data_IF_328163956743
#
_entry.id   IF_328163956743
#
_cell.length_a   1.000
_cell.length_b   1.000
_cell.length_c   1.000
_cell.angle_alpha   90.00
_cell.angle_beta   90.00
_cell.angle_gamma   90.00
#
_symmetry.space_group_name_H-M   'P 1'
#
loop_
_entity.id
_entity.type
_entity.pdbx_description
1 polymer ?
#
# COMPACT_ATOMS: atom_id res chain seq x y z
N UNK A 1 -30.65 -14.22 74.75
CA UNK A 1 -30.18 -13.14 74.28
C UNK A 1 -29.28 -13.01 73.05
N UNK A 2 -29.75 -13.42 71.78
CA UNK A 2 -29.16 -11.91 71.27
C UNK A 2 -28.13 -11.97 70.53
N UNK A 3 -28.18 -12.40 69.21
CA UNK A 3 -28.14 -11.66 68.10
C UNK A 3 -27.89 -9.92 68.18
N UNK A 4 -26.50 -9.99 67.94
CA UNK A 4 -26.18 -8.68 67.56
C UNK A 4 -24.36 -8.95 66.92
N UNK A 5 -23.69 -10.17 66.27
CA UNK A 5 -23.09 -10.01 64.61
C UNK A 5 -23.96 -11.09 64.36
N UNK A 6 -24.45 -10.79 63.21
CA UNK A 6 -25.10 -11.27 62.11
C UNK A 6 -24.42 -9.95 61.04
N UNK A 7 -23.76 -10.96 59.99
CA UNK A 7 -24.23 -10.44 58.67
C UNK A 7 -23.07 -9.02 58.17
N UNK A 8 -21.70 -8.99 58.02
CA UNK A 8 -21.23 -8.56 57.34
C UNK A 8 -19.53 -9.42 57.17
N UNK A 9 -19.56 -10.46 55.70
CA UNK A 9 -18.43 -11.14 55.79
C UNK A 9 -18.30 -12.48 55.05
N UNK A 10 -19.93 -12.77 54.73
CA UNK A 10 -20.51 -13.75 53.83
C UNK A 10 -21.38 -13.07 52.61
N UNK A 11 -21.09 -12.12 52.03
CA UNK A 11 -22.20 -11.99 50.85
C UNK A 11 -20.85 -10.79 50.41
N UNK A 12 -19.93 -11.83 49.68
CA UNK A 12 -18.90 -11.02 48.54
C UNK A 12 -19.74 -11.97 47.35
N UNK A 13 -20.97 -12.04 46.69
CA UNK A 13 -21.45 -12.55 45.30
C UNK A 13 -20.55 -12.81 44.92
N UNK A 14 -20.41 -14.52 44.35
CA UNK A 14 -20.04 -14.53 43.05
C UNK A 14 -20.90 -13.86 42.03
N UNK A 15 -20.00 -12.70 41.74
CA UNK A 15 -20.22 -12.34 39.83
C UNK A 15 -18.71 -12.03 39.47
N UNK A 16 -18.58 -13.61 38.73
CA UNK A 16 -17.59 -13.92 37.99
C UNK A 16 -18.22 -13.67 36.86
N UNK A 17 -18.02 -11.99 36.52
CA UNK A 17 -17.90 -11.17 35.43
C UNK A 17 -17.27 -12.13 34.26
N UNK A 18 -18.28 -13.21 33.99
CA UNK A 18 -18.21 -13.67 32.04
C UNK A 18 -18.20 -12.38 31.68
N UNK A 19 -18.02 -11.23 31.75
CA UNK A 19 -17.34 -10.98 30.48
C UNK A 19 -16.48 -11.59 29.43
N UNK A 20 -17.49 -12.49 28.71
CA UNK A 20 -16.57 -12.72 27.22
C UNK A 20 -16.67 -11.47 26.57
N UNK A 21 -15.25 -10.49 27.27
CA UNK A 21 -14.71 -9.98 25.57
C UNK A 21 -14.67 -10.75 24.79
N UNK A 22 -15.76 -10.79 23.77
CA UNK A 22 -15.67 -10.88 22.37
C UNK A 22 -14.35 -10.77 21.89
N UNK A 23 -12.68 -11.45 22.13
CA UNK A 23 -11.63 -11.23 21.23
C UNK A 23 -12.29 -11.08 19.71
N UNK A 24 -13.24 -9.55 19.47
CA UNK A 24 -12.48 -9.82 17.89
C UNK A 24 -11.26 -10.20 17.65
N UNK A 25 -11.49 -11.59 17.47
CA UNK A 25 -10.09 -12.04 16.39
C UNK A 25 -10.16 -11.02 15.58
N UNK A 26 -9.16 -10.06 15.60
CA UNK A 26 -9.05 -9.03 14.22
C UNK A 26 -9.17 -10.62 12.84
N UNK A 27 -10.42 -10.81 11.99
CA UNK A 27 -10.54 -11.87 11.57
C UNK A 27 -9.23 -11.78 10.42
N UNK A 28 -8.14 -12.78 10.68
CA UNK A 28 -7.41 -12.68 9.59
C UNK A 28 -7.87 -12.62 8.15
N UNK A 29 -7.36 -11.73 7.77
CA UNK A 29 -7.59 -11.45 6.03
C UNK A 29 -6.42 -12.16 5.68
N UNK A 30 -6.82 -13.24 4.85
CA UNK A 30 -5.85 -13.57 4.14
C UNK A 30 -5.78 -12.63 2.67
N UNK A 31 -5.17 -12.26 2.27
CA UNK A 31 -5.09 -11.84 0.55
C UNK A 31 -5.17 -13.13 -0.50
N UNK A 32 -6.03 -13.99 -0.62
CA UNK A 32 -5.85 -14.80 -1.33
C UNK A 32 -6.97 -14.63 -2.71
N UNK A 33 -6.20 -14.59 -4.17
CA UNK A 33 -6.73 -14.51 -5.16
C UNK A 33 -7.41 -15.72 -5.26
N UNK A 34 -8.10 -16.26 -4.49
CA UNK A 34 -9.51 -16.75 -5.35
C UNK A 34 -10.69 -16.37 -4.88
N UNK A 35 -11.47 -16.69 -5.52
CA UNK A 35 -12.99 -15.85 -5.65
C UNK A 35 -14.15 -17.12 -5.25
N UNK A 36 -13.48 -17.86 -4.84
CA UNK A 36 -14.21 -19.33 -4.17
C UNK A 36 -14.05 -19.83 -2.69
N UNK A 37 -14.72 -19.61 -1.67
CA UNK A 37 -14.63 -20.18 -0.44
C UNK A 37 -14.05 -21.71 -0.21
N UNK A 38 -14.22 -22.30 -1.31
CA UNK A 38 -13.95 -23.98 -1.53
C UNK A 38 -12.27 -23.38 -1.73
N UNK A 39 -12.08 -22.95 -2.68
CA UNK A 39 -10.26 -22.66 -2.87
C UNK A 39 -9.70 -21.91 -1.38
N UNK A 40 -10.56 -20.87 -0.76
CA UNK A 40 -9.79 -20.33 0.40
C UNK A 40 -9.80 -20.94 1.32
N UNK A 41 -10.81 -22.16 1.81
CA UNK A 41 -10.17 -22.80 2.90
C UNK A 41 -10.23 -22.06 4.16
N UNK A 42 -10.46 -20.90 4.38
CA UNK A 42 -11.08 -20.24 5.45
C UNK A 42 -12.26 -18.90 5.58
N UNK A 43 -12.46 -18.72 7.12
CA UNK A 43 -13.74 -18.27 7.04
C UNK A 43 -13.39 -16.64 6.98
N UNK A 44 -14.77 -15.78 6.69
CA UNK A 44 -14.35 -14.22 6.59
C UNK A 44 -14.64 -13.83 4.98
N UNK A 45 -14.46 -12.36 5.16
CA UNK A 45 -14.87 -11.91 3.61
C UNK A 45 -13.88 -12.28 2.52
N UNK A 46 -14.44 -12.21 1.56
CA UNK A 46 -13.79 -12.87 0.00
C UNK A 46 -14.64 -11.87 -1.39
N UNK A 47 -13.68 -11.45 -2.18
CA UNK A 47 -14.12 -10.96 -2.82
C UNK A 47 -14.31 -12.04 -4.31
N UNK A 48 -15.72 -12.30 -4.48
CA UNK A 48 -16.29 -13.54 -5.43
C UNK A 48 -16.51 -12.47 -6.89
N UNK A 49 -16.23 -11.87 -7.36
CA UNK A 49 -15.74 -10.73 -7.98
C UNK A 49 -15.29 -9.09 -7.70
N UNK A 50 -14.69 -8.38 -8.77
CA UNK A 50 -14.30 -6.94 -8.37
C UNK A 50 -15.85 -6.17 -7.70
N UNK A 51 -16.85 -6.65 -8.89
CA UNK A 51 -18.28 -6.27 -8.28
C UNK A 51 -19.05 -7.16 -7.07
N UNK A 52 -18.68 -8.32 -6.48
CA UNK A 52 -19.42 -9.16 -5.55
C UNK A 52 -18.31 -9.27 -4.31
N UNK A 53 -19.13 -8.73 -3.27
CA UNK A 53 -18.23 -9.17 -1.80
C UNK A 53 -19.00 -10.56 -1.25
N UNK A 54 -18.29 -11.26 -1.00
CA UNK A 54 -18.95 -12.32 -0.11
C UNK A 54 -18.50 -12.78 1.29
N UNK A 55 -19.09 -13.67 2.34
CA UNK A 55 -17.86 -14.52 3.04
C UNK A 55 -18.15 -15.68 2.89
N UNK A 56 -16.82 -15.91 3.19
CA UNK A 56 -16.59 -17.74 3.24
C UNK A 56 -17.43 -17.97 4.57
N UNK A 57 -18.67 -19.25 4.77
CA UNK A 57 -18.61 -20.01 5.88
C UNK A 57 -18.75 -21.49 5.33
N UNK A 58 -18.16 -22.10 6.62
CA UNK A 58 -18.06 -23.46 6.32
C UNK A 58 -19.16 -24.07 7.10
N UNK A 59 -20.07 -24.93 5.73
CA UNK A 59 -20.78 -25.65 6.29
C UNK A 59 -19.98 -27.67 6.17
N UNK A 60 -21.70 -28.09 7.03
CA UNK A 60 -21.16 -29.46 7.08
C UNK A 60 -20.51 -30.05 5.47
N UNK A 61 -21.05 -29.68 4.45
CA UNK A 61 -20.89 -30.55 3.44
C UNK A 61 -19.91 -29.29 2.29
N UNK A 62 -18.75 -28.37 2.43
CA UNK A 62 -17.79 -27.68 2.29
C UNK A 62 -17.51 -26.18 2.33
N UNK A 63 -17.23 -25.78 1.76
CA UNK A 63 -17.15 -24.05 1.76
C UNK A 63 -17.92 -23.43 0.73
N UNK A 64 -18.51 -22.37 1.61
CA UNK A 64 -19.62 -22.39 0.69
C UNK A 64 -19.76 -20.44 0.68
N UNK A 65 -19.57 -19.89 -0.54
CA UNK A 65 -19.79 -18.05 -0.58
C UNK A 65 -21.02 -18.11 -0.44
N UNK A 66 -20.93 -17.06 0.26
CA UNK A 66 -22.60 -16.07 0.93
C UNK A 66 -22.26 -14.75 0.30
N UNK A 67 -23.03 -14.21 -0.78
CA UNK A 67 -22.78 -12.84 -1.38
C UNK A 67 -23.58 -11.90 -0.05
N UNK A 68 -22.47 -10.73 0.03
CA UNK A 68 -23.34 -10.04 0.90
C UNK A 68 -23.47 -8.80 0.89
N UNK A 69 -22.80 -8.10 -0.27
CA UNK A 69 -22.77 -6.90 -0.92
C UNK A 69 -22.71 -6.81 -2.32
N UNK A 70 -23.15 -6.04 -3.56
CA UNK A 70 -22.76 -5.81 -4.39
C UNK A 70 -22.30 -4.11 -4.73
N UNK A 71 -20.65 -4.41 -5.61
CA UNK A 71 -20.50 -2.98 -4.92
C UNK A 71 -21.14 -2.18 -6.65
N UNK A 72 -20.71 -0.66 -5.93
CA UNK A 72 -20.96 0.40 -6.87
C UNK A 72 -19.40 0.28 -8.01
N UNK A 73 -19.45 -0.04 -8.38
CA UNK A 73 -18.19 -0.24 -9.36
C UNK A 73 -18.19 0.92 -10.26
N UNK A 74 -19.27 1.96 -10.96
CA UNK A 74 -19.85 2.33 -11.65
C UNK A 74 -19.06 3.95 -11.13
N UNK A 75 -19.14 4.09 -9.96
CA UNK A 75 -18.60 4.71 -8.61
C UNK A 75 -18.23 4.73 -8.11
N UNK A 76 -16.73 3.69 -8.54
CA UNK A 76 -15.79 2.99 -8.34
C UNK A 76 -15.81 2.95 -6.74
N UNK A 77 -16.92 1.99 -6.53
CA UNK A 77 -16.43 1.27 -4.91
C UNK A 77 -15.80 -0.12 -5.73
N UNK A 78 -14.78 -0.94 -5.02
CA UNK A 78 -14.71 -1.96 -5.59
C UNK A 78 -14.51 -3.08 -4.28
N UNK A 79 -14.62 -4.50 -4.55
CA UNK A 79 -14.99 -4.89 -3.10
C UNK A 79 -13.18 -5.33 -2.87
N UNK A 80 -13.01 -5.18 -1.45
CA UNK A 80 -11.89 -4.89 -1.07
C UNK A 80 -12.24 -6.51 0.28
N UNK A 81 -11.71 -7.41 0.14
CA UNK A 81 -11.44 -8.45 0.75
C UNK A 81 -11.08 -8.54 2.31
N UNK A 82 -9.67 -7.49 2.16
CA UNK A 82 -8.63 -6.60 2.98
C UNK A 82 -9.79 -6.11 4.17
N UNK A 83 -10.65 -5.05 3.60
CA UNK A 83 -11.64 -4.33 4.56
C UNK A 83 -13.03 -4.84 4.69
N UNK A 84 -13.45 -5.82 3.92
CA UNK A 84 -14.54 -6.75 4.37
C UNK A 84 -15.52 -5.80 4.08
N UNK A 85 -15.50 -4.54 2.91
CA UNK A 85 -16.44 -3.67 2.33
C UNK A 85 -16.11 -3.01 0.92
N UNK A 86 -17.32 -2.84 -0.11
CA UNK A 86 -17.12 -1.96 -1.28
C UNK A 86 -16.63 -0.88 -0.63
N UNK A 87 -15.53 -0.80 -1.61
CA UNK A 87 -14.71 0.67 -0.94
C UNK A 87 -13.45 1.47 -2.18
N UNK A 88 -13.72 3.03 -2.03
CA UNK A 88 -13.05 3.15 -3.21
C UNK A 88 -11.20 3.20 -2.54
N UNK A 89 -10.78 2.62 -1.67
CA UNK A 89 -9.37 2.58 -1.16
C UNK A 89 -9.24 1.00 -2.26
N UNK A 90 -7.59 1.58 -2.37
CA UNK A 90 -6.84 0.69 -3.16
C UNK A 90 -6.79 -0.68 -2.34
N UNK A 91 -6.55 -1.76 -3.62
CA UNK A 91 -6.43 -3.12 -3.40
C UNK A 91 -6.44 -3.84 -4.38
N UNK A 92 -6.67 -5.19 -4.71
CA UNK A 92 -6.70 -6.22 -5.08
C UNK A 92 -7.03 -5.89 -6.37
N UNK A 93 -8.79 -5.29 -6.06
CA UNK A 93 -9.68 -5.75 -7.01
C UNK A 93 -10.20 -3.88 -7.12
N UNK A 94 -8.86 -3.31 -6.77
CA UNK A 94 -9.07 -1.76 -7.33
C UNK A 94 -8.75 -1.81 -8.80
N UNK A 95 -9.36 -0.74 -9.72
CA UNK A 95 -8.47 -1.20 -11.32
C UNK A 95 -7.38 -0.54 -11.50
N UNK A 96 -6.84 -0.26 -10.67
CA UNK A 96 -5.55 -0.08 -10.22
C UNK A 96 -4.37 -1.26 -9.67
N UNK A 97 -5.24 -1.98 -9.23
CA UNK A 97 -4.44 -3.46 -8.98
C UNK A 97 -4.91 -4.89 -9.43
N UNK A 98 -6.00 -4.49 -9.80
CA UNK A 98 -6.38 -5.60 -11.35
C UNK A 98 -6.27 -5.38 -13.21
N UNK A 99 -5.10 -6.80 -13.15
CA UNK A 99 -5.05 -6.98 -14.97
C UNK A 99 -4.41 -6.06 -15.49
N UNK A 100 -3.38 -6.22 -16.12
CA UNK A 100 -2.78 -5.34 -16.78
C UNK A 100 -2.00 -4.18 -16.30
N UNK A 101 -2.58 -4.01 -14.78
CA UNK A 101 -1.68 -2.20 -14.20
C UNK A 101 -0.68 -2.33 -13.72
N UNK A 102 0.00 -3.38 -13.46
CA UNK A 102 1.07 -3.62 -12.69
C UNK A 102 2.35 -2.58 -13.57
N UNK A 103 2.89 -1.81 -13.60
CA UNK A 103 3.82 -0.67 -14.41
C UNK A 103 4.59 -0.76 -14.12
N UNK A 104 5.61 -1.97 -15.11
CA UNK A 104 6.92 -2.29 -14.86
C UNK A 104 7.59 -0.74 -14.93
N UNK A 105 8.31 -0.26 -14.19
CA UNK A 105 9.50 0.32 -14.05
C UNK A 105 11.12 0.13 -14.33
N UNK A 106 11.32 -0.94 -14.52
CA UNK A 106 12.66 -1.73 -14.98
C UNK A 106 12.35 -2.92 -14.99
N UNK A 107 13.34 -3.84 -15.46
CA UNK A 107 13.30 -5.33 -15.57
C UNK A 107 13.40 -6.06 -14.07
N UNK A 108 12.57 -7.15 -14.23
CA UNK A 108 13.04 -7.67 -12.32
C UNK A 108 11.61 -8.26 -12.27
N UNK A 109 11.54 -8.72 -11.00
CA UNK A 109 10.24 -9.71 -10.24
C UNK A 109 10.50 -8.60 -9.30
N UNK A 110 8.93 -8.35 -8.58
CA UNK A 110 8.14 -7.32 -8.04
C UNK A 110 7.25 -7.88 -7.10
N UNK A 111 7.21 -7.92 -5.86
CA UNK A 111 6.19 -8.30 -5.60
C UNK A 111 4.46 -7.26 -5.65
N UNK A 112 3.84 -7.92 -5.65
CA UNK A 112 2.28 -7.64 -5.58
C UNK A 112 2.06 -6.52 -4.37
N UNK A 113 1.92 -5.20 -4.59
CA UNK A 113 1.09 -4.81 -2.62
C UNK A 113 0.42 -4.87 -2.61
N UNK A 114 -0.79 -5.53 -3.48
CA UNK A 114 -2.03 -6.20 -2.84
C UNK A 114 -2.08 -7.06 -2.15
N UNK A 115 -1.37 -8.16 -2.93
CA UNK A 115 -1.75 -9.31 -2.60
C UNK A 115 -0.96 -10.27 -2.99
N UNK A 116 -0.58 -10.65 -1.46
CA UNK A 116 1.35 -11.14 -0.92
C UNK A 116 1.29 -12.56 -1.52
N UNK A 117 0.26 -13.25 -2.30
CA UNK A 117 0.64 -14.55 -3.07
C UNK A 117 0.93 -14.24 -4.73
N UNK A 118 0.56 -13.15 -4.71
CA UNK A 118 1.03 -12.53 -6.12
C UNK A 118 2.38 -11.72 -6.63
N UNK A 119 3.80 -11.88 -7.35
CA UNK A 119 4.13 -10.89 -7.88
C UNK A 119 4.29 -10.81 -9.60
N UNK A 120 5.07 -10.00 -9.64
CA UNK A 120 5.01 -9.62 -11.37
C UNK A 120 5.71 -9.69 -11.56
N UNK A 121 6.29 -10.38 -12.93
CA UNK A 121 7.49 -10.59 -13.80
C UNK A 121 7.88 -9.38 -14.46
N UNK A 122 8.85 -8.63 -14.24
CA UNK A 122 8.75 -7.72 -15.30
C UNK A 122 9.84 -7.67 -16.92
N UNK A 123 9.90 -7.86 -18.25
CA UNK A 123 10.52 -8.20 -18.86
C UNK A 123 10.69 -7.58 -20.11
N UNK A 124 11.44 -7.58 -21.20
CA UNK A 124 11.41 -6.85 -22.45
C UNK A 124 10.60 -7.92 -23.68
N UNK A 125 9.99 -7.63 -24.16
CA UNK A 125 9.40 -8.86 -25.66
C UNK A 125 9.92 -7.06 -26.82
N UNK A 126 10.93 -7.19 -27.09
CA UNK A 126 11.16 -6.27 -28.19
C UNK A 126 11.87 -5.22 -27.38
N UNK A 127 11.40 -4.15 -27.99
CA UNK A 127 11.56 -2.88 -26.87
C UNK A 127 10.47 -2.22 -25.96
N UNK A 128 9.33 -3.37 -25.75
CA UNK A 128 8.14 -2.88 -24.94
C UNK A 128 8.68 -3.72 -23.34
N UNK A 129 8.65 -3.14 -22.31
CA UNK A 129 8.47 -3.43 -21.39
C UNK A 129 7.34 -3.87 -20.36
N UNK A 130 6.91 -5.42 -20.39
CA UNK A 130 5.70 -5.82 -20.32
C UNK A 130 5.48 -6.66 -18.86
N UNK A 131 4.66 -6.52 -18.23
CA UNK A 131 4.58 -7.22 -17.08
C UNK A 131 3.58 -8.62 -16.90
N UNK A 132 3.90 -9.88 -16.35
CA UNK A 132 3.33 -10.99 -16.46
C UNK A 132 3.16 -11.01 -14.46
N UNK A 133 1.95 -11.67 -14.32
CA UNK A 133 1.31 -11.13 -13.08
C UNK A 133 1.67 -13.51 -12.74
N UNK A 134 2.50 -13.14 -11.60
CA UNK A 134 2.58 -14.60 -11.44
C UNK A 134 1.73 -15.35 -10.03
N UNK A 135 1.08 -16.14 -9.83
CA UNK A 135 0.25 -16.46 -8.34
C UNK A 135 1.38 -17.55 -7.65
N UNK A 136 1.72 -17.57 -6.38
CA UNK A 136 2.50 -18.56 -5.57
C UNK A 136 1.61 -19.91 -5.42
N UNK A 137 0.46 -19.79 -5.64
CA UNK A 137 -0.07 -21.11 -5.90
C UNK A 137 -0.55 -22.00 -4.02
N UNK A 138 -1.15 -22.48 -3.96
CA UNK A 138 -2.09 -23.04 -2.68
C UNK A 138 -1.60 -22.11 -1.33
N UNK A 139 -1.04 -22.67 -0.45
CA UNK A 139 -0.91 -21.24 1.04
C UNK A 139 0.56 -20.96 0.76
N UNK A 140 0.97 -20.79 -0.02
CA UNK A 140 2.39 -19.64 -0.44
C UNK A 140 2.37 -18.73 -0.65
N UNK A 141 3.55 -17.67 0.05
CA UNK A 141 3.34 -16.29 -0.40
C UNK A 141 4.54 -15.54 -1.19
N UNK A 142 4.86 -15.10 -1.49
CA UNK A 142 6.25 -14.74 -2.29
C UNK A 142 7.06 -13.66 -1.44
N UNK A 143 8.27 -14.47 -1.23
CA UNK A 143 9.32 -13.46 -0.50
C UNK A 143 10.04 -13.08 -1.35
N UNK A 144 10.01 -11.44 -1.16
CA UNK A 144 10.79 -10.62 -2.08
C UNK A 144 12.35 -10.60 -1.58
N UNK A 145 12.74 -11.15 -0.76
CA UNK A 145 14.14 -11.10 -0.35
C UNK A 145 14.97 -12.20 -1.62
N UNK A 146 13.87 -13.36 -1.66
CA UNK A 146 14.63 -14.64 -2.53
C UNK A 146 14.16 -14.23 -3.80
N UNK A 147 13.12 -13.79 -4.20
CA UNK A 147 12.07 -14.38 -5.14
C UNK A 147 11.70 -15.42 -5.91
N UNK A 148 11.41 -15.92 -4.53
CA UNK A 148 10.42 -16.62 -4.40
C UNK A 148 9.18 -17.21 -4.07
N UNK A 149 8.20 -18.40 -3.71
CA UNK A 149 7.26 -18.77 -3.12
C UNK A 149 7.66 -19.20 -2.04
N UNK A 150 8.34 -18.85 -1.42
CA UNK A 150 8.96 -19.84 -0.09
C UNK A 150 8.23 -19.48 1.59
N UNK A 151 7.00 -18.54 1.39
CA UNK A 151 6.57 -17.79 2.88
C UNK A 151 5.05 -18.53 3.15
N UNK A 152 4.30 -18.50 4.08
CA UNK A 152 2.99 -18.62 4.34
C UNK A 152 1.80 -17.73 4.24
N UNK A 153 1.21 -17.79 4.33
CA UNK A 153 -0.19 -17.15 4.85
C UNK A 153 -0.03 -16.40 5.61
N UNK A 154 0.29 -17.16 6.62
CA UNK A 154 1.09 -16.71 8.30
C UNK A 154 2.01 -15.72 8.55
N UNK A 155 2.73 -15.77 7.30
CA UNK A 155 4.12 -14.53 7.67
C UNK A 155 3.29 -13.19 7.48
N UNK A 156 3.85 -12.19 8.00
CA UNK A 156 3.57 -10.26 8.08
C UNK A 156 3.85 -10.19 6.64
N UNK A 157 4.05 -10.64 5.95
CA UNK A 157 3.91 -9.97 4.30
C UNK A 157 2.39 -10.30 4.38
N UNK A 158 1.53 -11.24 3.86
CA UNK A 158 0.29 -11.34 4.09
C UNK A 158 -0.84 -11.21 5.46
N UNK A 159 -0.15 -10.84 6.28
CA UNK A 159 -1.10 -10.23 7.90
C UNK A 159 -0.71 -8.34 7.66
N UNK A 160 -0.22 -7.63 7.02
CA UNK A 160 0.11 -6.57 6.92
C UNK A 160 0.25 -6.05 5.57
N UNK A 161 -0.46 -4.45 5.70
CA UNK A 161 0.55 -3.75 4.74
C UNK A 161 2.03 -3.61 4.48
N UNK A 162 2.21 -4.21 2.98
CA UNK A 162 3.82 -3.85 2.97
C UNK A 162 4.59 -2.43 2.49
N UNK A 163 3.44 -1.36 2.16
CA UNK A 163 3.90 -0.03 1.77
C UNK A 163 3.07 1.29 2.86
N UNK A 164 3.17 2.42 2.83
CA UNK A 164 2.33 2.82 3.09
C UNK A 164 2.69 4.55 2.51
N UNK A 165 1.59 5.15 2.00
CA UNK A 165 1.85 6.52 1.22
C UNK A 165 0.47 7.17 1.77
N UNK A 166 1.18 8.25 2.54
CA UNK A 166 0.36 9.43 2.83
C UNK A 166 0.22 10.17 1.83
N UNK A 167 1.22 10.07 1.11
CA UNK A 167 0.58 11.59 0.23
C UNK A 167 1.93 11.15 -1.25
N UNK A 168 1.15 11.87 -2.14
CA UNK A 168 2.25 11.65 -3.36
C UNK A 168 3.78 12.44 -3.22
N UNK A 169 4.46 11.21 -3.87
CA UNK A 169 6.07 11.78 -3.76
C UNK A 169 6.78 11.08 -2.32
N UNK A 170 5.79 10.67 -1.52
CA UNK A 170 6.13 9.81 -0.72
C UNK A 170 7.58 8.59 -1.17
N UNK A 171 8.52 8.58 -0.70
CA UNK A 171 9.05 7.06 -0.93
C UNK A 171 10.14 6.42 0.05
N UNK A 172 9.84 4.82 -0.04
CA UNK A 172 10.61 4.20 0.87
C UNK A 172 10.94 3.23 0.38
N UNK A 173 11.96 2.14 0.91
CA UNK A 173 12.51 0.82 0.56
C UNK A 173 11.35 -0.11 1.02
N UNK A 174 11.03 -1.07 -0.28
CA UNK A 174 10.13 -2.51 0.14
C UNK A 174 10.81 -2.62 1.53
N UNK A 175 9.86 -3.46 2.71
CA UNK A 175 10.40 -3.74 4.03
C UNK A 175 11.12 -5.24 4.06
N UNK A 176 11.18 -6.05 3.09
CA UNK A 176 11.57 -7.29 3.04
C UNK A 176 12.41 -7.39 2.15
N UNK A 177 12.72 -5.78 1.25
CA UNK A 177 13.86 -6.48 0.60
C UNK A 177 14.44 -4.81 -0.03
N UNK A 178 15.20 -4.53 0.27
CA UNK A 178 15.74 -3.26 -0.17
C UNK A 178 16.35 -2.66 -1.21
N UNK A 179 16.77 -3.80 -2.19
CA UNK A 179 16.55 -3.48 -3.77
C UNK A 179 15.81 -2.84 -4.49
N UNK A 180 14.38 -3.37 -3.54
CA UNK A 180 12.82 -2.46 -4.33
C UNK A 180 12.56 -1.53 -3.33
N UNK A 181 12.41 -0.34 -4.21
CA UNK A 181 11.37 0.74 -3.56
C UNK A 181 10.48 0.73 -4.08
N UNK A 182 9.48 1.98 -3.26
CA UNK A 182 8.40 2.56 -3.77
C UNK A 182 8.13 3.85 -3.76
N UNK A 183 7.86 4.58 -4.98
CA UNK A 183 7.26 6.17 -5.39
C UNK A 183 5.45 6.06 -4.57
N UNK A 184 4.96 6.77 -4.44
CA UNK A 184 3.89 7.03 -3.86
C UNK A 184 3.19 7.68 -4.93
N UNK A 185 2.25 7.34 -5.94
CA UNK A 185 1.63 8.47 -7.21
C UNK A 185 0.80 8.61 -7.10
N UNK A 186 -0.25 9.68 -7.43
CA UNK A 186 -1.09 10.16 -7.36
C UNK A 186 -1.71 10.09 -8.93
N UNK A 187 -3.09 9.67 -9.23
CA UNK A 187 -3.73 9.55 -10.15
C UNK A 187 -5.38 9.80 -9.99
N UNK A 188 -6.36 10.40 -11.20
CA UNK A 188 -7.67 11.26 -10.96
C UNK A 188 -8.38 9.93 -11.55
N UNK A 189 -9.29 9.38 -10.66
CA UNK A 189 -10.63 8.72 -11.23
C UNK A 189 -11.08 9.62 -11.88
N UNK A 190 -11.52 9.56 -13.35
CA UNK A 190 -12.58 10.42 -13.91
C UNK A 190 -13.96 10.14 -13.61
N UNK A 191 -14.27 9.08 -13.23
CA UNK A 191 -15.33 8.48 -13.15
C UNK A 191 -16.36 9.02 -11.70
N UNK A 192 -15.37 8.95 -10.77
CA UNK A 192 -15.69 9.58 -9.25
C UNK A 192 -15.50 11.11 -8.92
N UNK A 193 -16.26 11.63 -9.23
CA UNK A 193 -16.37 13.10 -8.94
C UNK A 193 -14.98 13.48 -8.71
N UNK A 194 -13.52 13.09 -9.78
CA UNK A 194 -12.39 13.18 -9.80
C UNK A 194 -11.66 13.28 -8.13
N UNK A 195 -11.77 12.03 -7.64
CA UNK A 195 -11.30 11.82 -6.84
C UNK A 195 -9.91 10.95 -6.90
N UNK A 196 -8.42 11.88 -6.24
CA UNK A 196 -7.54 11.38 -5.72
C UNK A 196 -7.00 10.26 -5.41
N UNK A 197 -6.36 9.19 -6.27
CA UNK A 197 -5.97 7.84 -5.57
C UNK A 197 -4.53 7.65 -5.39
N UNK A 198 -4.46 7.40 -4.52
CA UNK A 198 -2.68 7.16 -4.02
C UNK A 198 -2.45 5.74 -4.44
N UNK A 199 -1.30 4.91 -5.08
CA UNK A 199 -0.93 3.92 -5.16
C UNK A 199 0.70 3.62 -5.31
N UNK A 200 1.25 2.80 -4.58
CA UNK A 200 2.47 2.45 -4.30
C UNK A 200 2.96 2.34 -6.00
N UNK A 201 3.81 3.00 -7.05
CA UNK A 201 4.40 2.39 -7.89
C UNK A 201 6.07 2.11 -7.45
N UNK A 202 6.55 0.47 -7.53
CA UNK A 202 7.58 -0.03 -7.37
C UNK A 202 8.70 -0.65 -8.23
N UNK A 203 9.78 0.33 -7.81
CA UNK A 203 10.98 0.32 -8.56
C UNK A 203 12.05 -0.63 -7.96
N UNK A 204 12.83 -0.77 -8.66
CA UNK A 204 14.13 -1.33 -8.23
C UNK A 204 15.91 -0.69 -9.12
N UNK A 205 16.94 -0.74 -7.56
CA UNK A 205 17.98 -0.51 -7.56
C UNK A 205 18.74 -1.36 -8.67
N UNK A 206 20.01 -0.92 -9.47
CA UNK A 206 21.07 -1.60 -10.12
C UNK A 206 21.02 -2.62 -8.95
N UNK A 207 21.40 -3.79 -9.72
CA UNK A 207 22.02 -5.61 -9.16
C UNK A 207 23.27 -4.92 -8.15
N UNK A 208 23.06 -5.54 -6.86
CA UNK A 208 24.32 -5.22 -5.71
C UNK A 208 23.91 -3.83 -5.45
N UNK A 209 22.49 -3.46 -5.53
CA UNK A 209 22.58 -1.83 -5.11
C UNK A 209 21.25 -2.15 -3.56
N UNK A 210 21.30 -1.13 -2.61
CA UNK A 210 20.06 -0.89 -1.85
C UNK A 210 19.78 0.87 -1.32
N UNK A 211 18.54 0.98 -1.97
CA UNK A 211 17.74 2.23 -1.66
C UNK A 211 17.79 2.30 0.14
N UNK A 212 18.46 3.80 0.31
CA UNK A 212 18.91 4.14 1.28
C UNK A 212 19.26 5.89 1.45
N UNK A 213 17.97 6.88 1.78
CA UNK A 213 17.82 8.15 2.20
C UNK A 213 18.04 8.72 0.34
N UNK A 214 16.71 8.23 0.06
CA UNK A 214 16.88 8.10 -1.53
C UNK A 214 17.30 8.61 -2.66
N UNK A 215 18.26 7.61 -2.21
CA UNK A 215 19.66 6.83 -3.14
C UNK A 215 19.74 5.36 -3.38
N UNK A 216 20.19 4.91 -4.64
CA UNK A 216 20.50 3.51 -4.50
C UNK A 216 22.23 3.61 -4.34
N UNK A 217 22.29 2.83 -3.57
CA UNK A 217 24.17 2.52 -3.32
C UNK A 217 24.22 0.90 -3.44
N UNK A 218 25.54 0.93 -3.72
CA UNK A 218 26.14 -0.69 -3.77
C UNK A 218 26.41 -0.77 -2.20
N UNK A 219 25.61 -1.89 -1.80
CA UNK A 219 25.91 -2.72 -0.66
C UNK A 219 27.37 -2.71 -0.62
N UNK A 220 28.19 -2.27 0.20
CA UNK A 220 29.21 -1.98 1.37
C UNK A 220 29.32 -3.27 2.05
N UNK A 221 30.63 -4.37 1.69
CA UNK A 221 30.64 -5.71 2.42
C UNK A 221 31.25 -4.96 3.88
N UNK A 222 29.96 -5.03 4.65
CA UNK A 222 30.60 -5.19 6.27
C UNK A 222 30.86 -3.79 7.06
N UNK A 223 29.66 -3.38 7.43
CA UNK A 223 29.50 -2.60 8.87
C UNK A 223 27.98 -3.11 9.44
N UNK A 224 28.39 -2.91 10.46
CA UNK A 224 26.76 -3.41 11.42
C UNK A 224 26.11 -1.74 11.22
N UNK A 225 24.86 -2.19 11.11
CA UNK A 225 23.85 -0.47 11.02
C UNK A 225 24.50 0.07 12.50
N UNK A 226 25.04 1.24 12.04
CA UNK A 226 24.36 2.46 13.43
C UNK A 226 23.43 2.59 13.61
N UNK A 227 22.70 2.53 14.72
CA UNK A 227 21.73 2.73 14.77
C UNK A 227 21.21 4.34 14.98
N UNK A 228 20.69 5.16 14.77
CA UNK A 228 20.47 6.24 14.77
C UNK A 228 20.76 7.09 15.97
N UNK A 229 21.76 8.16 15.79
CA UNK A 229 22.06 8.96 16.62
C UNK A 229 21.54 10.26 16.98
N UNK A 230 20.32 9.99 17.50
CA UNK A 230 19.94 11.20 18.01
C UNK A 230 20.75 12.13 18.01
N UNK A 231 20.76 12.82 16.70
CA UNK A 231 21.83 14.29 17.37
C UNK A 231 20.42 15.51 16.95
N UNK A 232 20.60 16.31 17.90
CA UNK A 232 19.67 17.21 18.04
C UNK A 232 20.26 18.40 16.88
N UNK A 233 21.16 18.26 15.88
CA UNK A 233 21.57 19.33 15.77
C UNK A 233 21.19 19.38 13.85
N UNK A 234 20.69 17.92 13.86
CA UNK A 234 20.15 18.17 12.11
C UNK A 234 18.87 18.72 11.58
N UNK A 235 18.65 19.80 11.82
CA UNK A 235 17.20 19.97 10.97
C UNK A 235 17.10 19.35 9.58
N UNK A 236 16.12 18.61 9.79
CA UNK A 236 15.44 18.17 8.26
C UNK A 236 14.59 19.63 8.21
N UNK A 237 15.39 20.14 7.40
CA UNK A 237 14.16 21.30 6.81
C UNK A 237 13.28 20.61 5.87
N UNK A 238 12.17 20.39 6.17
CA UNK A 238 10.97 20.05 5.12
C UNK A 238 11.27 21.01 3.84
N UNK A 239 11.25 20.93 3.13
CA UNK A 239 11.34 22.16 1.83
C UNK A 239 9.80 22.60 1.59
N UNK A 240 9.08 21.80 1.96
CA UNK A 240 7.51 22.56 1.59
C UNK A 240 6.94 23.59 3.01
N UNK A 241 8.06 24.31 3.83
CA UNK A 241 8.25 25.22 4.69
C UNK A 241 8.13 26.42 3.79
N UNK A 242 6.99 26.85 3.27
CA UNK A 242 6.56 28.35 3.37
C UNK A 242 7.58 29.08 2.47
N UNK A 243 8.69 28.88 2.10
CA UNK A 243 9.38 29.68 1.48
C UNK A 243 10.54 29.24 -0.44
N UNK A 244 9.49 29.20 -0.77
CA UNK A 244 10.58 29.30 -2.62
C UNK A 244 9.43 29.93 -3.40
N UNK A 245 9.49 31.48 -3.33
CA UNK A 245 8.97 32.39 -4.07
C UNK A 245 10.31 32.63 -5.13
N UNK A 246 11.25 31.57 -5.82
CA UNK A 246 12.23 32.02 -6.75
C UNK A 246 12.27 30.21 -7.73
N UNK A 247 12.12 30.93 -8.72
CA UNK A 247 12.20 30.06 -9.99
C UNK A 247 13.60 29.28 -9.68
N UNK A 248 13.17 27.74 -9.76
CA UNK A 248 14.81 26.81 -9.39
C UNK A 248 15.35 27.08 -10.93
N UNK A 249 16.29 27.95 -11.71
CA UNK A 249 17.38 27.52 -12.49
C UNK A 249 18.24 26.17 -12.79
N UNK A 250 18.08 25.29 -11.46
CA UNK A 250 19.05 23.65 -11.00
C UNK A 250 18.17 23.25 -10.49
N UNK A 251 18.69 21.99 -10.89
CA UNK A 251 17.77 21.01 -9.81
C UNK A 251 18.65 21.00 -8.30
N UNK A 252 17.93 21.42 -7.15
CA UNK A 252 18.52 21.19 -5.75
C UNK A 252 18.38 20.03 -5.41
N UNK A 253 17.02 19.80 -5.68
CA UNK A 253 16.90 18.71 -4.73
C UNK A 253 15.74 17.60 -5.84
N UNK A 254 15.74 16.74 -6.22
CA UNK A 254 15.09 15.80 -6.60
C UNK A 254 13.22 15.52 -6.19
N UNK A 255 12.80 15.62 -7.28
CA UNK A 255 11.27 15.93 -6.65
C UNK A 255 10.40 16.58 -7.96
N UNK A 256 9.10 17.18 -7.35
CA UNK A 256 7.94 18.23 -8.14
C UNK A 256 8.51 19.05 -7.24
N UNK A 257 8.38 20.26 -7.80
CA UNK A 257 8.40 21.65 -7.38
C UNK A 257 7.23 22.91 -8.03
N UNK A 258 6.57 23.34 -6.98
CA UNK A 258 5.75 24.47 -7.58
C UNK A 258 6.08 25.38 -8.61
N UNK A 259 5.54 25.93 -9.46
CA UNK A 259 5.61 26.87 -10.31
C UNK A 259 5.31 28.09 -9.53
N UNK A 260 5.76 29.03 -9.35
CA UNK A 260 5.65 30.35 -8.64
C UNK A 260 4.61 31.29 -9.25
N UNK A 261 4.35 31.46 -11.17
CA UNK A 261 3.95 32.17 -11.91
C UNK A 261 2.93 31.34 -12.62
N UNK A 262 2.83 30.09 -12.45
CA UNK A 262 1.31 29.42 -13.11
C UNK A 262 1.03 28.35 -12.44
N UNK A 263 0.38 28.27 -11.05
CA UNK A 263 -0.11 27.28 -10.46
C UNK A 263 -0.27 26.23 -11.34
N UNK A 264 -1.30 26.09 -12.48
CA UNK A 264 -1.07 24.91 -12.92
C UNK A 264 0.13 24.13 -13.97
N UNK A 265 1.15 24.65 -12.99
CA UNK A 265 2.46 23.88 -13.68
C UNK A 265 3.21 23.75 -12.13
N UNK A 266 4.25 22.68 -13.00
CA UNK A 266 5.42 22.47 -11.79
C UNK A 266 6.30 22.40 -12.75
N UNK A 267 7.85 21.90 -12.12
CA UNK A 267 9.24 21.32 -12.24
C UNK A 267 9.21 19.84 -11.36
N UNK A 268 9.86 18.94 -12.71
CA UNK A 268 10.15 18.03 -12.47
C UNK A 268 11.52 18.03 -12.37
N UNK A 269 12.10 17.29 -11.18
CA UNK A 269 13.46 17.11 -11.22
C UNK A 269 13.90 15.90 -10.74
N UNK A 270 14.69 15.46 -12.19
CA UNK A 270 15.06 13.80 -12.52
C UNK A 270 15.90 13.82 -11.56
N UNK A 271 15.92 12.27 -11.49
CA UNK A 271 16.95 11.64 -9.97
C UNK A 271 17.91 10.99 -10.87
N UNK A 272 18.13 10.72 -12.03
CA UNK A 272 18.74 10.05 -12.90
C UNK A 272 20.00 10.67 -13.62
N UNK A 273 19.68 12.26 -13.75
CA UNK A 273 20.64 13.07 -14.57
C UNK A 273 20.54 14.05 -13.68
N UNK A 274 19.84 14.98 -13.04
CA UNK A 274 19.40 16.44 -12.81
C UNK A 274 18.85 17.05 -13.46
N UNK A 275 17.94 16.52 -14.31
CA UNK A 275 16.94 17.60 -15.58
C UNK A 275 15.84 18.03 -14.58
N UNK A 276 16.07 19.55 -15.03
CA UNK A 276 14.95 19.89 -14.84
C UNK A 276 13.68 20.33 -16.37
N UNK A 277 12.51 19.52 -15.62
CA UNK A 277 11.43 19.26 -16.69
C UNK A 277 10.53 20.55 -16.05
N UNK A 278 9.81 21.53 -17.34
CA UNK A 278 8.88 22.10 -16.89
C UNK A 278 7.60 21.47 -17.56
N UNK A 279 6.29 20.95 -16.44
CA UNK A 279 5.44 20.12 -16.80
C UNK A 279 4.40 20.85 -16.40
N UNK A 280 3.13 20.82 -17.18
CA UNK A 280 2.01 21.07 -17.52
C UNK A 280 1.02 19.78 -16.43
N UNK A 281 0.11 20.74 -15.59
CA UNK A 281 -1.06 19.98 -14.94
C UNK A 281 -2.19 19.57 -15.71
N UNK A 282 -2.31 17.91 -15.70
CA UNK A 282 -4.07 17.86 -16.55
C UNK A 282 -4.73 19.04 -16.60
N UNK A 283 -5.28 19.44 -17.60
CA UNK A 283 -6.79 20.20 -17.23
C UNK A 283 -7.45 20.27 -16.70
N UNK A 284 -7.96 21.33 -15.95
CA UNK A 284 -8.82 21.27 -15.10
C UNK A 284 -7.97 21.24 -13.40
N UNK A 285 -6.55 21.08 -13.56
CA UNK A 285 -6.42 20.42 -11.94
C UNK A 285 -5.41 21.97 -11.93
N UNK A 286 -4.49 22.28 -11.26
CA UNK A 286 -3.48 22.89 -10.53
C UNK A 286 -2.64 22.03 -9.28
N UNK A 287 -1.28 22.61 -9.57
CA UNK A 287 -0.50 21.94 -8.77
C UNK A 287 -0.45 21.98 -7.53
N UNK A 288 -0.27 21.92 -6.09
CA UNK A 288 -0.59 22.15 -4.60
C UNK A 288 1.33 21.41 -4.50
N UNK A 289 1.95 22.22 -3.86
CA UNK A 289 3.11 21.71 -2.80
C UNK A 289 2.99 21.00 -1.78
N UNK A 290 1.66 21.14 -1.18
CA UNK A 290 1.75 20.32 0.14
C UNK A 290 1.53 19.09 -0.24
N UNK A 291 1.09 18.81 -1.07
CA UNK A 291 0.79 17.41 -1.76
C UNK A 291 1.56 16.58 -3.28
N UNK A 292 2.42 17.56 -2.97
CA UNK A 292 3.00 17.46 -4.53
C UNK A 292 2.47 16.75 -5.48
N UNK A 293 1.54 17.50 -5.86
CA UNK A 293 0.34 16.67 -6.97
C UNK A 293 -0.41 18.07 -7.72
N UNK A 294 -0.89 17.95 -9.17
CA UNK A 294 -2.06 18.34 -9.23
C UNK A 294 -3.11 17.87 -8.31
N UNK A 295 -4.31 19.01 -8.03
CA UNK A 295 -5.68 18.51 -7.46
C UNK A 295 -6.64 19.47 -8.17
N UNK A 296 -7.96 18.94 -8.09
CA UNK A 296 -8.77 19.82 -9.01
C UNK A 296 -8.96 20.57 -8.09
N UNK A 297 -8.97 21.71 -9.19
CA UNK A 297 -9.78 23.40 -8.64
C UNK A 297 -9.16 24.50 -9.43
N UNK A 298 -9.42 25.51 -9.64
CA UNK A 298 -9.09 26.72 -9.94
C UNK A 298 -7.40 27.11 -8.95
N UNK A 299 -6.78 27.70 -10.20
CA UNK A 299 -5.66 28.58 -10.10
C UNK A 299 -6.27 29.84 -10.33
#
# INVERSE_FOLDING_TARGET
MLLNKLIVGMLLLNVVSHSLAATVTTRRIQPRETNSCEGRQSPGPICESCELLATCVRHSNGWVNIPVESCDVANGYYCNARLGTCTNETGPCHPFGIEGNFQCTSQGIFPDPYDCQKYHMCYFVGATLVAAAVDCGNDKAFDARTGQCTLTLSDPVCLQRQYYCPHAGYVAPWPTNSNIFYVCKSTVNQNLNDTIVIYPSLHRCNDGETFVDYVCRAGSNGQPPSSPTDDPSVVVVDPNDDAFSVMPTTCQHVGLIADGSDCRKYYYCSALNGSLRHMDCPQGTHYRPELSSCVLGDC
#
